data_IF_631789899981
#
_entry.id   IF_631789899981
#
_cell.length_a   1.000
_cell.length_b   1.000
_cell.length_c   1.000
_cell.angle_alpha   90.00
_cell.angle_beta   90.00
_cell.angle_gamma   90.00
#
_symmetry.space_group_name_H-M   'P 1'
#
loop_
_entity.id
_entity.type
_entity.pdbx_description
1 polymer ?
#
# COMPACT_ATOMS: atom_id res chain seq x y z
N UNK A 1 15.77 3.25 -10.42
CA UNK A 1 15.89 2.40 -8.89
C UNK A 1 17.11 1.52 -8.43
N UNK A 2 17.31 1.90 -7.12
CA UNK A 2 18.95 1.41 -6.97
C UNK A 2 18.35 -0.25 -6.64
N UNK A 3 19.04 -1.27 -7.24
CA UNK A 3 18.92 -2.29 -7.90
C UNK A 3 19.37 -3.18 -6.44
N UNK A 4 20.48 -2.70 -6.15
CA UNK A 4 20.99 -3.52 -4.86
C UNK A 4 20.25 -2.89 -3.57
N UNK A 5 19.87 -2.43 -3.00
CA UNK A 5 18.97 -1.98 -1.88
C UNK A 5 17.79 -2.91 -1.97
N UNK A 6 17.31 -3.32 -3.57
CA UNK A 6 15.53 -3.58 -3.79
C UNK A 6 16.23 -5.17 -3.56
N UNK A 7 17.59 -5.57 -3.46
CA UNK A 7 17.60 -6.73 -2.64
C UNK A 7 17.69 -7.24 -1.55
N UNK A 8 18.32 -6.02 -0.66
CA UNK A 8 18.86 -6.11 0.01
C UNK A 8 17.17 -6.20 1.29
N UNK A 9 16.45 -5.64 0.44
CA UNK A 9 14.59 -5.23 1.32
C UNK A 9 14.39 -6.48 1.06
N UNK A 10 14.81 -7.52 0.05
CA UNK A 10 13.98 -8.45 -0.39
C UNK A 10 14.08 -9.68 0.27
N UNK A 11 15.60 -9.88 0.36
CA UNK A 11 15.91 -10.70 1.95
C UNK A 11 15.75 -10.40 2.88
N UNK A 12 16.17 -9.18 3.52
CA UNK A 12 15.48 -8.92 4.76
C UNK A 12 14.11 -8.78 5.14
N UNK A 13 12.99 -9.02 4.53
CA UNK A 13 11.47 -9.48 4.47
C UNK A 13 11.53 -9.99 3.61
N UNK A 14 12.21 -11.59 3.57
CA UNK A 14 11.99 -13.07 3.11
C UNK A 14 10.86 -12.79 2.04
N UNK A 15 10.58 -11.81 1.18
CA UNK A 15 9.99 -11.42 -0.21
C UNK A 15 10.13 -12.89 -0.98
N UNK A 16 9.28 -13.76 -1.55
CA UNK A 16 9.17 -14.43 -2.71
C UNK A 16 8.49 -13.94 -3.59
N UNK A 17 8.72 -14.99 -4.66
CA UNK A 17 8.25 -14.60 -6.23
C UNK A 17 6.58 -14.09 -5.98
N UNK A 18 5.82 -14.39 -4.93
CA UNK A 18 4.71 -14.82 -4.65
C UNK A 18 4.54 -13.76 -4.20
N UNK A 19 5.23 -12.70 -3.28
CA UNK A 19 4.95 -11.56 -2.81
C UNK A 19 5.29 -10.37 -4.07
N UNK A 20 6.12 -10.50 -4.81
CA UNK A 20 6.44 -9.40 -5.75
C UNK A 20 6.10 -9.82 -7.06
N UNK A 21 5.92 -8.40 -7.67
CA UNK A 21 5.45 -8.56 -9.88
C UNK A 21 5.85 -7.64 -10.40
N UNK A 22 6.06 -7.46 -11.29
CA UNK A 22 6.40 -6.55 -12.45
C UNK A 22 5.47 -5.68 -12.86
N UNK A 23 4.92 -4.68 -13.13
CA UNK A 23 2.91 -4.23 -13.49
C UNK A 23 3.77 -2.83 -14.58
N UNK A 24 3.80 -2.80 -15.30
CA UNK A 24 4.28 -1.76 -16.69
C UNK A 24 5.82 -1.18 -16.60
N UNK A 25 6.10 -0.39 -15.54
CA UNK A 25 7.67 0.50 -15.28
C UNK A 25 7.66 0.27 -13.85
N UNK A 26 6.86 -0.36 -13.11
CA UNK A 26 6.63 -0.23 -11.33
C UNK A 26 7.14 -1.74 -11.29
N UNK A 27 7.93 -2.46 -9.57
CA UNK A 27 7.69 -3.37 -9.36
C UNK A 27 6.42 -3.06 -8.35
N UNK A 28 5.39 -4.05 -8.12
CA UNK A 28 4.60 -4.20 -7.64
C UNK A 28 4.90 -5.29 -6.19
N UNK A 29 4.48 -4.85 -4.63
CA UNK A 29 4.41 -6.32 -3.78
C UNK A 29 3.26 -6.14 -3.52
N UNK A 30 2.66 -7.42 -3.49
CA UNK A 30 1.46 -7.65 -3.29
C UNK A 30 0.36 -7.49 -1.87
N UNK A 31 -0.19 -7.92 -1.62
CA UNK A 31 -1.25 -7.60 -0.29
C UNK A 31 -0.22 -8.40 1.11
N UNK A 32 -0.27 -9.82 0.45
CA UNK A 32 0.47 -10.96 1.46
C UNK A 32 2.22 -10.38 1.69
N UNK A 33 2.72 -10.13 0.64
CA UNK A 33 3.88 -9.19 0.40
C UNK A 33 3.92 -7.66 1.60
N UNK A 34 3.10 -7.23 1.79
CA UNK A 34 2.73 -6.11 2.45
C UNK A 34 2.59 -6.48 3.65
N UNK A 35 1.45 -7.31 3.94
CA UNK A 35 1.50 -7.98 5.58
C UNK A 35 2.38 -8.50 6.33
N UNK A 36 3.40 -9.46 5.15
CA UNK A 36 5.10 -9.85 5.85
C UNK A 36 5.32 -8.75 6.28
N UNK A 37 6.23 -7.66 5.72
CA UNK A 37 6.68 -6.47 5.81
C UNK A 37 6.05 -5.86 7.08
N UNK A 38 4.95 -6.03 7.38
CA UNK A 38 4.49 -4.97 8.32
C UNK A 38 4.72 -6.01 9.80
N UNK A 39 4.39 -7.35 9.30
CA UNK A 39 4.11 -8.37 10.83
C UNK A 39 5.81 -8.10 10.96
N UNK A 40 7.26 -8.47 10.15
CA UNK A 40 8.51 -8.93 10.67
C UNK A 40 8.63 -7.28 11.15
N UNK A 41 8.37 -6.19 10.77
CA UNK A 41 8.69 -4.53 11.44
C UNK A 41 7.71 -3.93 12.27
N UNK A 42 7.23 -5.08 12.96
CA UNK A 42 6.14 -4.88 13.63
C UNK A 42 5.39 -3.45 13.95
N UNK A 43 5.23 -3.02 12.47
CA UNK A 43 4.68 -1.69 12.14
C UNK A 43 3.47 -1.59 12.82
N UNK A 44 3.42 -0.59 13.83
CA UNK A 44 1.61 -0.47 14.38
C UNK A 44 0.90 0.87 13.17
N UNK A 45 -0.12 0.77 12.91
CA UNK A 45 -0.91 1.48 12.31
C UNK A 45 -2.08 1.43 12.63
N UNK A 46 -2.78 2.96 13.20
CA UNK A 46 -4.28 3.41 13.65
C UNK A 46 -4.56 4.16 12.27
N UNK A 47 -5.57 4.30 12.57
CA UNK A 47 -6.70 5.01 11.62
C UNK A 47 -7.55 6.34 12.04
N UNK A 48 -7.67 7.29 11.13
CA UNK A 48 -8.43 8.04 11.12
C UNK A 48 -9.62 8.27 10.07
N UNK A 49 -10.63 8.02 10.43
CA UNK A 49 -11.63 7.85 8.99
C UNK A 49 -11.94 9.39 9.01
N UNK A 50 -11.32 9.56 7.91
CA UNK A 50 -11.93 11.20 7.02
C UNK A 50 -13.31 11.30 6.94
N UNK A 51 -13.44 10.27 5.65
CA UNK A 51 -14.64 10.69 5.14
C UNK A 51 -14.99 9.00 4.85
N UNK A 52 -16.34 8.93 4.79
CA UNK A 52 -16.80 7.66 4.75
C UNK A 52 -18.22 7.62 4.18
N UNK A 53 -18.80 7.44 2.80
CA UNK A 53 -19.80 7.45 2.15
C UNK A 53 -19.90 6.86 1.36
N UNK A 54 -21.40 6.18 1.18
CA UNK A 54 -21.36 4.99 0.34
C UNK A 54 -20.77 4.84 -1.29
N UNK A 55 -20.12 5.09 -1.56
CA UNK A 55 -19.23 5.52 -3.12
C UNK A 55 -17.38 6.44 -2.65
N UNK A 56 -17.66 7.04 -1.45
CA UNK A 56 -16.42 7.75 -1.41
C UNK A 56 -16.21 7.55 -0.11
N UNK A 57 -14.62 7.24 0.28
CA UNK A 57 -14.38 6.90 1.45
C UNK A 57 -12.68 7.36 1.69
N UNK A 58 -11.88 8.20 2.69
CA UNK A 58 -10.30 8.63 2.79
C UNK A 58 -10.27 8.25 4.00
N UNK A 59 -9.21 7.94 4.62
CA UNK A 59 -8.65 7.19 5.85
C UNK A 59 -7.43 7.82 5.64
N UNK A 60 -6.87 8.08 6.82
CA UNK A 60 -5.85 8.60 7.01
C UNK A 60 -4.93 7.58 8.04
N UNK A 61 -3.94 7.29 7.89
CA UNK A 61 -3.02 6.37 8.43
C UNK A 61 -2.00 7.03 9.53
N UNK A 62 -1.83 6.87 10.79
CA UNK A 62 -0.73 7.03 11.48
C UNK A 62 -0.16 5.52 11.89
N UNK A 63 1.64 5.66 11.17
CA UNK A 63 1.80 4.42 11.16
C UNK A 63 3.61 4.33 12.21
N UNK A 64 3.49 3.97 13.09
CA UNK A 64 4.80 4.00 13.69
C UNK A 64 5.84 2.84 13.78
N UNK A 65 7.10 2.85 14.08
CA UNK A 65 8.00 1.79 13.91
C UNK A 65 9.01 2.40 14.78
N UNK A 66 9.53 1.45 15.56
CA UNK A 66 10.50 2.02 16.78
C UNK A 66 10.53 3.68 16.88
N UNK A 67 11.70 4.41 16.79
CA UNK A 67 11.46 5.92 16.32
C UNK A 67 11.01 6.34 15.43
N UNK A 68 10.72 5.55 14.36
CA UNK A 68 10.23 6.23 13.11
C UNK A 68 8.46 6.90 13.22
N UNK A 69 8.26 7.79 12.73
CA UNK A 69 6.76 7.52 11.98
C UNK A 69 6.51 8.64 10.93
N UNK A 70 5.13 7.90 10.02
CA UNK A 70 4.51 8.54 9.13
C UNK A 70 3.10 8.79 9.30
N UNK A 71 2.63 9.71 8.45
CA UNK A 71 1.17 9.64 8.02
C UNK A 71 0.81 9.64 6.47
N UNK A 72 -0.14 9.04 6.22
CA UNK A 72 -0.46 8.89 4.93
C UNK A 72 -2.24 8.79 4.07
N UNK A 73 -2.24 9.13 3.46
CA UNK A 73 -3.85 9.04 2.84
C UNK A 73 -3.71 8.02 2.08
N UNK A 74 -5.61 6.97 2.26
CA UNK A 74 -5.77 6.40 1.31
C UNK A 74 -6.73 6.55 0.74
N UNK A 75 -7.60 6.80 -0.25
CA UNK A 75 -9.01 6.96 -0.53
C UNK A 75 -9.76 5.76 -2.09
N UNK A 76 -10.68 5.93 -1.74
CA UNK A 76 -11.45 5.27 -2.72
C UNK A 76 -12.65 5.44 -2.95
N UNK A 77 -12.92 5.95 -4.75
CA UNK A 77 -14.42 6.63 -5.20
C UNK A 77 -14.47 5.95 -6.23
N UNK A 78 -16.10 4.83 -5.37
CA UNK A 78 -16.42 4.29 -6.58
C UNK A 78 -17.18 5.21 -7.80
N UNK A 79 -16.27 5.31 -9.09
CA UNK A 79 -17.26 6.28 -9.83
C UNK A 79 -18.23 5.57 -10.58
N UNK A 80 -19.31 6.18 -11.28
CA UNK A 80 -20.59 5.83 -12.36
C UNK A 80 -20.03 3.97 -13.13
N UNK A 81 -18.92 5.21 -14.10
CA UNK A 81 -18.17 4.21 -15.29
C UNK A 81 -16.71 3.94 -14.27
N UNK A 82 -16.09 2.93 -15.45
CA UNK A 82 -14.42 2.59 -14.58
C UNK A 82 -13.58 3.64 -14.39
N UNK A 83 -13.95 4.75 -15.71
CA UNK A 83 -13.02 6.08 -15.92
C UNK A 83 -13.41 7.12 -14.93
N UNK A 84 -14.29 7.16 -13.97
CA UNK A 84 -14.97 8.57 -13.68
C UNK A 84 -14.51 8.00 -11.82
N UNK A 85 -13.48 6.90 -11.16
CA UNK A 85 -13.17 6.42 -10.11
C UNK A 85 -12.02 6.26 -10.13
N UNK A 86 -11.61 6.00 -8.96
CA UNK A 86 -10.13 4.88 -8.36
C UNK A 86 -10.69 3.81 -7.75
N UNK A 87 -11.83 3.34 -7.82
CA UNK A 87 -12.26 2.25 -7.26
C UNK A 87 -13.27 1.72 -7.92
N UNK A 88 -13.08 0.16 -8.34
CA UNK A 88 -14.30 -0.57 -8.68
C UNK A 88 -15.46 -1.13 -7.92
N UNK A 89 -14.62 -1.57 -6.78
CA UNK A 89 -15.13 -2.29 -5.50
C UNK A 89 -16.64 -1.09 -5.16
N UNK A 90 -17.52 -1.44 -4.27
CA UNK A 90 -18.39 -1.02 -3.57
C UNK A 90 -17.54 -0.75 -2.47
N UNK A 91 -16.57 -1.80 -1.87
CA UNK A 91 -16.10 -1.58 -0.47
C UNK A 91 -15.13 -0.93 -0.44
N UNK A 92 -15.50 0.30 -0.13
CA UNK A 92 -14.77 1.75 -0.60
C UNK A 92 -13.90 1.98 0.37
N UNK A 93 -14.93 1.83 1.87
CA UNK A 93 -13.78 1.70 2.86
C UNK A 93 -12.70 1.22 3.18
N UNK A 94 -12.69 -0.10 3.16
CA UNK A 94 -11.95 -1.36 2.95
C UNK A 94 -10.76 -0.62 2.49
N UNK A 95 -10.99 -0.65 0.94
CA UNK A 95 -9.94 -0.25 -0.51
C UNK A 95 -9.27 1.31 0.12
N UNK A 96 -9.91 2.28 0.66
CA UNK A 96 -9.33 3.01 1.26
C UNK A 96 -8.22 2.79 2.52
N UNK A 97 -8.50 2.24 3.21
CA UNK A 97 -7.48 1.76 4.19
C UNK A 97 -6.41 1.00 4.05
N UNK A 98 -6.98 -0.20 3.23
CA UNK A 98 -5.77 -1.36 2.63
C UNK A 98 -4.55 0.34 1.64
N UNK A 99 -5.50 1.34 1.31
CA UNK A 99 -4.48 1.89 0.33
C UNK A 99 -3.76 3.09 1.37
N UNK A 100 -4.28 3.44 2.41
CA UNK A 100 -3.60 4.24 3.53
C UNK A 100 -2.42 3.70 4.04
N UNK A 101 -2.53 2.15 4.70
CA UNK A 101 -1.60 0.86 4.67
C UNK A 101 -0.34 0.51 4.36
N UNK A 102 -0.67 0.37 2.95
CA UNK A 102 0.33 -0.06 1.71
C UNK A 102 1.44 0.85 1.85
N UNK A 103 0.74 2.33 1.45
CA UNK A 103 1.49 3.32 1.33
C UNK A 103 2.84 3.56 2.71
N UNK A 104 1.87 3.51 4.33
CA UNK A 104 2.92 3.53 5.38
C UNK A 104 4.07 2.58 5.64
N UNK A 105 3.44 1.52 4.88
CA UNK A 105 4.41 0.14 5.57
C UNK A 105 5.61 0.52 4.10
N UNK A 106 4.86 0.77 3.16
CA UNK A 106 6.78 0.68 2.35
C UNK A 106 7.14 1.84 2.70
N UNK A 107 6.76 3.56 2.49
CA UNK A 107 7.39 4.11 3.49
C UNK A 107 8.57 4.68 4.52
N UNK A 108 7.71 3.27 5.55
CA UNK A 108 8.67 3.15 6.96
C UNK A 108 10.14 2.32 6.32
N UNK A 109 9.62 1.55 5.40
CA UNK A 109 10.61 0.47 4.94
C UNK A 109 11.80 1.37 4.27
N UNK A 110 11.54 1.93 3.22
CA UNK A 110 12.11 2.66 2.07
C UNK A 110 11.72 1.83 0.94
N UNK A 111 11.05 1.24 0.78
CA UNK A 111 10.24 0.61 -0.46
C UNK A 111 10.42 1.71 -1.70
N UNK A 112 9.50 2.85 -0.66
CA UNK A 112 8.57 3.57 -1.50
C UNK A 112 9.79 4.72 -2.68
N UNK A 113 11.02 4.85 -1.95
CA UNK A 113 11.72 5.68 -2.24
C UNK A 113 12.56 4.78 -3.51
N UNK A 114 12.30 3.61 -3.61
CA UNK A 114 13.06 2.88 -4.93
C UNK A 114 11.66 2.79 -5.85
N UNK A 115 10.95 3.42 -5.92
CA UNK A 115 9.68 2.73 -7.09
C UNK A 115 8.69 1.94 -6.71
N UNK A 116 8.80 1.21 -5.43
CA UNK A 116 7.83 0.23 -5.67
C UNK A 116 7.09 0.38 -4.80
N UNK A 117 5.60 0.06 -5.26
CA UNK A 117 4.02 0.42 -4.85
C UNK A 117 3.66 -1.20 -4.37
N UNK A 118 2.56 -0.72 -3.67
CA UNK A 118 1.51 -2.02 -2.80
C UNK A 118 0.52 -2.38 -4.30
N UNK A 119 -0.12 -3.41 -4.56
CA UNK A 119 -0.60 -4.39 -5.31
C UNK A 119 -2.36 -3.00 -5.11
N UNK A 120 -2.63 -2.90 -3.82
CA UNK A 120 -3.77 -2.18 -3.42
C UNK A 120 -3.94 -0.88 -3.66
N UNK A 121 -2.66 -0.07 -3.62
CA UNK A 121 -3.01 1.14 -3.88
C UNK A 121 -3.21 1.77 -5.54
N UNK A 122 -3.60 1.14 -6.68
CA UNK A 122 -4.29 1.38 -7.68
C UNK A 122 -4.88 -0.35 -8.29
N UNK A 123 -6.27 0.27 -8.47
CA UNK A 123 -6.71 -1.06 -9.52
C UNK A 123 -6.29 -1.80 -10.53
N UNK A 124 -5.29 -0.94 -10.83
CA UNK A 124 -4.70 -0.82 -12.48
C UNK A 124 -3.23 -1.78 -11.69
N UNK A 125 -2.91 -2.10 -10.60
CA UNK A 125 -1.31 -2.54 -10.12
C UNK A 125 -1.88 -4.27 -9.83
N UNK A 126 -3.07 -5.14 -10.52
CA UNK A 126 -3.30 -6.07 -10.74
C UNK A 126 -2.07 -7.15 -11.71
N UNK A 127 -1.93 -8.51 -11.30
CA UNK A 127 -1.29 -9.60 -11.82
C UNK A 127 -1.51 -9.57 -13.00
#
# INVERSE_FOLDING_TARGET
>A
MNREKLTELYKKYDLTADDVFKHQHYVIITRQGIDKIQAIEKIHISYKVIKCEPNFAVFQAYATKEDASVETFGSALKGDNYKDGNCNSWYVAEMAEKRAMSRAVLKLTGFYELGVFGEDESDSFKK
#
